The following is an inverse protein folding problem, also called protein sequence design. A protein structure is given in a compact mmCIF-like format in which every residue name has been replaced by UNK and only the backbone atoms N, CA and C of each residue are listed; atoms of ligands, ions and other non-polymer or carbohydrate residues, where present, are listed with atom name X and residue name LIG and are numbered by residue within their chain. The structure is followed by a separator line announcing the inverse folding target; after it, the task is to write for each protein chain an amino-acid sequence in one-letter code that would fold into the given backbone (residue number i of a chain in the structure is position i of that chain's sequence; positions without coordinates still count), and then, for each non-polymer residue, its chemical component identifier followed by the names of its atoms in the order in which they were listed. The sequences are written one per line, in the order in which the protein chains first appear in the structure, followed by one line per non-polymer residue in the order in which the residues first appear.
data_IF_910749491341
#
_entry.id   IF_910749491341
#
_cell.length_a   1.000
_cell.length_b   1.000
_cell.length_c   1.000
_cell.angle_alpha   90.00
_cell.angle_beta   90.00
_cell.angle_gamma   90.00
#
_symmetry.space_group_name_H-M   'P 1'
#
loop_
_entity.id
_entity.type
_entity.pdbx_description
1 polymer ?
#
# COMPACT_ATOMS: atom_id res chain seq x y z
N UNK A 1 -16.17 -38.34 5.94
CA UNK A 1 -16.26 -36.96 5.69
C UNK A 1 -15.07 -36.33 5.46
N UNK A 2 -14.37 -35.93 4.17
CA UNK A 2 -13.19 -35.40 4.36
C UNK A 2 -13.12 -34.03 4.73
N UNK A 3 -12.46 -33.92 6.29
CA UNK A 3 -11.79 -33.15 6.29
C UNK A 3 -12.13 -31.66 5.51
N UNK A 4 -12.81 -30.50 5.97
CA UNK A 4 -12.57 -29.27 5.16
C UNK A 4 -11.09 -28.70 4.78
N UNK A 5 -10.77 -28.91 6.10
CA UNK A 5 -9.08 -28.42 5.75
C UNK A 5 -8.27 -28.86 5.06
N UNK A 6 -8.48 -30.11 4.60
CA UNK A 6 -7.32 -30.84 3.93
C UNK A 6 -8.01 -31.04 2.64
N UNK A 7 -9.84 -30.51 2.57
CA UNK A 7 -9.97 -30.05 0.92
C UNK A 7 -9.57 -28.69 0.28
N UNK A 8 -9.19 -27.84 1.82
CA UNK A 8 -8.87 -26.41 1.11
C UNK A 8 -6.97 -26.34 1.04
N UNK A 9 -6.45 -26.88 1.74
CA UNK A 9 -4.93 -27.69 1.81
C UNK A 9 -5.27 -27.93 0.15
N UNK A 10 -5.45 -29.15 -0.20
CA UNK A 10 -5.83 -29.91 -1.07
C UNK A 10 -5.68 -28.64 -2.46
N UNK A 11 -6.68 -27.87 -2.36
CA UNK A 11 -6.86 -26.90 -3.23
C UNK A 11 -5.71 -25.69 -3.46
N UNK A 12 -5.17 -24.98 -2.14
CA UNK A 12 -3.84 -24.82 -2.19
C UNK A 12 -3.01 -25.16 -3.08
N UNK A 13 -2.69 -26.71 -2.15
CA UNK A 13 -1.30 -27.40 -3.71
C UNK A 13 -1.52 -27.32 -4.81
N UNK A 14 -2.89 -27.85 -5.26
CA UNK A 14 -3.59 -27.16 -6.60
C UNK A 14 -3.35 -26.07 -7.35
N UNK A 15 -3.81 -24.75 -6.66
CA UNK A 15 -3.17 -23.63 -7.35
C UNK A 15 -1.97 -23.38 -7.07
N UNK A 16 -1.18 -24.24 -6.59
CA UNK A 16 0.27 -23.80 -6.59
C UNK A 16 1.14 -23.29 -5.03
N UNK A 17 0.08 -23.26 -4.41
CA UNK A 17 0.61 -22.41 -2.67
C UNK A 17 1.22 -24.04 -2.16
N UNK A 18 1.98 -24.15 -1.26
CA UNK A 18 1.91 -24.85 -0.08
C UNK A 18 1.29 -24.61 0.77
N UNK A 19 0.52 -24.77 1.73
CA UNK A 19 -0.13 -24.49 3.08
C UNK A 19 0.90 -24.78 3.93
N UNK A 20 0.46 -23.65 5.15
CA UNK A 20 1.51 -23.49 6.29
C UNK A 20 0.67 -24.99 7.01
N UNK A 21 1.82 -25.59 8.35
CA UNK A 21 1.51 -26.37 8.99
C UNK A 21 0.56 -27.11 9.78
N UNK A 22 -0.10 -25.66 10.22
CA UNK A 22 -1.48 -25.65 10.61
C UNK A 22 -2.72 -24.34 9.85
N UNK A 23 -3.88 -24.55 9.67
CA UNK A 23 -4.97 -24.15 9.34
C UNK A 23 -5.45 -23.59 10.34
N UNK A 24 -5.47 -22.75 11.03
CA UNK A 24 -6.89 -21.96 12.11
C UNK A 24 -7.89 -21.13 11.33
N UNK A 25 -9.11 -22.02 11.71
CA UNK A 25 -10.44 -21.65 11.49
C UNK A 25 -11.01 -20.36 12.30
N UNK A 26 -10.48 -19.80 12.40
CA UNK A 26 -10.81 -18.46 12.94
C UNK A 26 -11.48 -17.34 11.77
N UNK A 27 -11.99 -17.71 11.04
CA UNK A 27 -12.32 -16.70 9.94
C UNK A 27 -11.73 -15.26 9.51
N UNK A 28 -10.45 -15.20 9.93
CA UNK A 28 -9.27 -14.04 10.38
C UNK A 28 -8.45 -14.31 9.25
N UNK A 29 -7.54 -13.03 8.52
CA UNK A 29 -6.49 -13.29 7.76
C UNK A 29 -5.13 -13.63 8.29
N UNK A 30 -4.56 -14.96 8.36
CA UNK A 30 -3.40 -15.62 8.68
C UNK A 30 -2.43 -15.42 7.71
N UNK A 31 -0.68 -15.08 8.43
CA UNK A 31 0.24 -14.83 7.19
C UNK A 31 0.90 -15.91 7.28
N UNK A 32 1.63 -16.49 6.39
CA UNK A 32 3.07 -17.32 7.00
C UNK A 32 3.64 -17.41 5.51
N UNK A 33 4.88 -17.48 6.10
CA UNK A 33 6.18 -17.68 5.39
C UNK A 33 5.80 -19.16 4.20
N UNK A 34 5.89 -18.78 2.78
CA UNK A 34 5.66 -19.49 1.44
C UNK A 34 7.13 -20.44 1.04
N UNK A 35 7.41 -21.66 0.99
CA UNK A 35 8.56 -22.41 0.97
C UNK A 35 9.15 -21.83 -0.17
N UNK A 36 10.68 -21.52 -0.15
CA UNK A 36 11.17 -20.76 -1.02
C UNK A 36 11.24 -19.65 -1.12
N UNK A 37 10.44 -18.85 -0.53
CA UNK A 37 10.39 -16.95 -0.18
C UNK A 37 11.82 -17.03 0.66
N UNK A 38 12.10 -16.17 1.01
CA UNK A 38 13.02 -15.42 2.21
C UNK A 38 12.10 -15.56 3.64
N UNK A 39 13.12 -16.28 4.14
CA UNK A 39 13.09 -16.92 5.79
C UNK A 39 12.44 -15.55 5.94
N UNK A 40 10.97 -15.77 6.99
CA UNK A 40 10.52 -14.78 7.52
C UNK A 40 9.56 -14.14 6.74
N UNK A 41 9.84 -14.06 5.72
CA UNK A 41 8.66 -13.08 4.62
C UNK A 41 7.20 -13.63 4.67
N UNK A 42 6.61 -13.18 5.17
CA UNK A 42 5.02 -13.52 5.61
C UNK A 42 4.36 -13.04 4.00
N UNK A 43 4.70 -13.69 2.51
CA UNK A 43 3.65 -13.30 1.27
C UNK A 43 2.93 -14.11 1.46
N UNK A 44 2.59 -15.33 1.82
CA UNK A 44 1.57 -16.46 1.88
C UNK A 44 0.21 -16.05 3.14
N UNK A 45 -0.45 -16.22 2.41
CA UNK A 45 -1.83 -15.77 3.27
C UNK A 45 -3.32 -16.53 3.32
N UNK A 46 -4.09 -16.74 4.06
CA UNK A 46 -5.38 -17.58 3.75
C UNK A 46 -6.16 -17.37 5.04
N UNK A 47 -7.76 -16.95 4.70
CA UNK A 47 -8.82 -16.68 5.25
C UNK A 47 -9.50 -18.16 5.74
N UNK A 48 -10.13 -18.46 6.52
CA UNK A 48 -11.17 -20.25 6.48
C UNK A 48 -12.02 -19.62 7.85
N UNK A 49 -12.93 -20.26 6.94
CA UNK A 49 -14.36 -20.51 7.73
C UNK A 49 -14.72 -22.06 8.03
N UNK A 50 -14.98 -22.57 9.01
CA UNK A 50 -15.12 -23.04 9.08
C UNK A 50 -17.00 -23.90 8.90
N UNK A 51 -17.44 -23.11 9.49
CA UNK A 51 -19.14 -22.91 9.32
C UNK A 51 -19.64 -23.68 8.06
N UNK A 52 -20.98 -24.42 7.84
CA UNK A 52 -21.06 -25.00 7.14
C UNK A 52 -22.14 -24.05 5.56
N UNK A 53 -21.29 -24.44 4.63
CA UNK A 53 -20.52 -25.04 4.08
C UNK A 53 -19.51 -24.05 4.31
N UNK A 54 -18.04 -25.28 4.43
CA UNK A 54 -16.64 -24.42 4.87
C UNK A 54 -15.99 -23.64 3.83
N UNK A 55 -15.69 -22.28 3.72
CA UNK A 55 -15.17 -21.60 2.95
C UNK A 55 -13.67 -20.89 2.99
N UNK A 56 -13.21 -20.29 2.17
CA UNK A 56 -11.73 -20.18 2.86
C UNK A 56 -11.29 -18.96 1.35
N UNK A 57 -10.27 -17.92 1.33
CA UNK A 57 -9.46 -17.73 0.68
C UNK A 57 -8.57 -17.65 0.92
N UNK A 58 -7.48 -17.54 -0.13
CA UNK A 58 -5.63 -17.80 -0.18
C UNK A 58 -5.28 -16.92 -1.15
N UNK A 59 -3.48 -16.89 -1.19
CA UNK A 59 -3.09 -16.02 -1.58
C UNK A 59 -1.34 -15.99 -1.66
N UNK A 60 -1.05 -15.54 -2.79
CA UNK A 60 0.39 -15.07 -2.74
C UNK A 60 0.70 -14.09 -2.82
N UNK A 61 1.19 -12.70 -2.13
CA UNK A 61 1.43 -11.17 -2.81
C UNK A 61 2.64 -11.32 -3.89
N UNK A 62 3.62 -12.17 -3.79
CA UNK A 62 4.53 -12.19 -4.99
C UNK A 62 4.15 -13.13 -5.62
N UNK A 63 3.59 -14.14 -5.69
CA UNK A 63 3.24 -14.52 -7.04
C UNK A 63 1.76 -14.42 -7.72
N UNK A 64 1.23 -13.29 -7.36
CA UNK A 64 0.16 -12.32 -7.01
C UNK A 64 -1.29 -13.52 -7.49
N UNK A 65 -0.92 -14.73 -6.42
CA UNK A 65 -2.19 -15.48 -6.87
C UNK A 65 -3.25 -14.80 -5.53
N UNK A 66 -4.53 -15.03 -6.04
CA UNK A 66 -5.16 -14.82 -5.30
C UNK A 66 -6.59 -15.63 -5.45
N UNK A 67 -6.92 -16.71 -4.50
CA UNK A 67 -7.60 -17.83 -4.91
C UNK A 67 -9.46 -18.14 -3.84
N UNK A 68 -9.97 -18.75 -4.35
CA UNK A 68 -11.43 -18.61 -3.43
C UNK A 68 -11.55 -20.00 -3.36
N UNK A 69 -12.02 -20.50 -2.33
CA UNK A 69 -12.53 -22.01 -2.00
C UNK A 69 -13.61 -22.37 -1.45
N UNK A 70 -14.47 -23.30 -1.65
CA UNK A 70 -15.92 -23.62 -0.94
C UNK A 70 -15.92 -25.21 -0.59
N UNK A 71 -16.03 -26.16 0.22
CA UNK A 71 -16.26 -27.11 0.52
C UNK A 71 -17.85 -27.44 0.00
N UNK A 72 -18.42 -27.10 -0.35
CA UNK A 72 -19.98 -27.07 -1.25
C UNK A 72 -19.84 -26.27 -2.44
N UNK A 73 -20.55 -26.54 -3.56
CA UNK A 73 -20.19 -25.69 -4.89
C UNK A 73 -21.77 -24.86 -4.61
N UNK A 74 -21.27 -23.75 -5.05
CA UNK A 74 -22.71 -22.19 -5.37
C UNK A 74 -23.79 -23.24 -6.03
N UNK A 75 -23.24 -23.85 -7.25
CA UNK A 75 -24.55 -24.43 -7.96
C UNK A 75 -25.31 -25.48 -7.40
N UNK A 76 -24.80 -26.43 -6.72
CA UNK A 76 -25.22 -27.28 -6.21
C UNK A 76 -26.13 -27.20 -5.06
N UNK A 77 -25.71 -26.10 -4.33
CA UNK A 77 -26.95 -25.52 -3.35
C UNK A 77 -28.43 -25.36 -3.95
N UNK A 78 -29.56 -25.68 -3.12
CA UNK A 78 -30.82 -25.52 -3.33
C UNK A 78 -30.80 -23.31 -2.96
N UNK A 79 -32.34 -22.92 -2.93
CA UNK A 79 -32.35 -21.49 -2.72
C UNK A 79 -32.31 -20.86 -1.61
N UNK A 80 -32.60 -21.69 -0.30
CA UNK A 80 -32.43 -21.47 0.74
C UNK A 80 -31.34 -21.30 1.23
N UNK A 81 -30.74 -22.47 1.00
CA UNK A 81 -29.32 -22.29 1.17
C UNK A 81 -28.21 -21.09 0.58
N UNK A 82 -28.26 -21.02 -0.73
CA UNK A 82 -28.13 -19.62 -1.41
C UNK A 82 -28.44 -18.42 -0.51
N UNK A 83 -29.36 -18.39 -0.17
CA UNK A 83 -30.55 -17.18 0.76
C UNK A 83 -29.18 -17.17 2.16
N UNK A 84 -29.18 -18.01 2.53
CA UNK A 84 -28.68 -17.80 4.13
C UNK A 84 -27.06 -18.23 3.81
N UNK A 85 -26.15 -18.06 2.14
CA UNK A 85 -24.86 -18.08 2.28
C UNK A 85 -24.74 -16.40 1.69
N UNK A 86 -25.78 -16.13 1.01
CA UNK A 86 -25.77 -15.00 0.72
C UNK A 86 -25.59 -13.58 1.89
N UNK A 87 -26.76 -14.21 2.58
CA UNK A 87 -26.70 -12.84 3.81
C UNK A 87 -26.09 -13.42 4.85
N UNK A 88 -25.10 -14.08 4.79
CA UNK A 88 -23.68 -14.47 5.89
C UNK A 88 -22.69 -13.61 5.05
N UNK A 89 -22.57 -13.73 3.90
CA UNK A 89 -21.56 -12.85 3.01
C UNK A 89 -21.85 -11.61 3.72
N UNK A 90 -22.64 -10.83 3.01
CA UNK A 90 -23.03 -9.53 3.73
C UNK A 90 -22.88 -9.23 5.08
N UNK A 91 -23.53 -10.00 5.66
CA UNK A 91 -22.96 -9.72 7.12
C UNK A 91 -21.69 -9.82 7.51
N UNK A 92 -21.21 -10.41 7.09
CA UNK A 92 -18.81 -10.67 7.44
C UNK A 92 -18.66 -9.16 6.64
N UNK A 93 -19.40 -8.84 5.19
CA UNK A 93 -18.62 -7.29 4.79
C UNK A 93 -19.12 -6.54 5.60
N UNK A 94 -20.35 -6.18 5.79
CA UNK A 94 -20.81 -5.60 7.03
C UNK A 94 -19.83 -5.55 7.80
N UNK A 95 -19.46 -6.27 8.64
CA UNK A 95 -18.73 -6.41 9.69
C UNK A 95 -16.72 -6.09 9.34
N UNK A 96 -16.74 -6.76 8.16
CA UNK A 96 -15.33 -5.85 7.75
C UNK A 96 -15.46 -4.35 7.53
N UNK A 97 -16.63 -3.91 6.72
CA UNK A 97 -16.44 -2.48 6.65
C UNK A 97 -16.64 -1.43 7.91
N UNK A 98 -17.14 -1.90 8.46
CA UNK A 98 -17.13 -1.33 10.12
C UNK A 98 -16.11 -1.13 10.80
N UNK A 99 -15.51 -2.61 10.99
CA UNK A 99 -13.89 -2.85 11.46
C UNK A 99 -12.56 -1.56 11.16
N UNK A 100 -13.13 -1.60 9.37
CA UNK A 100 -12.43 -1.05 8.75
C UNK A 100 -12.43 0.20 9.08
N UNK A 101 -13.82 0.82 9.19
CA UNK A 101 -13.98 2.58 9.59
C UNK A 101 -13.19 2.54 10.76
N UNK A 102 -13.39 1.85 11.68
CA UNK A 102 -13.11 1.97 13.14
C UNK A 102 -11.60 2.25 12.95
N UNK A 103 -11.12 1.35 12.60
CA UNK A 103 -9.50 1.08 12.37
C UNK A 103 -8.85 2.20 12.05
N UNK A 104 -9.50 2.86 10.90
CA UNK A 104 -9.12 4.04 9.75
C UNK A 104 -9.34 4.88 11.20
N UNK A 105 -10.35 5.20 11.98
CA UNK A 105 -10.75 6.91 12.68
C UNK A 105 -9.95 6.47 14.14
N UNK A 106 -9.37 4.85 14.27
CA UNK A 106 -8.56 5.09 15.47
C UNK A 106 -7.06 5.50 15.44
N UNK A 107 -6.45 5.01 13.67
CA UNK A 107 -5.05 5.73 13.14
C UNK A 107 -5.43 7.23 13.24
N UNK A 108 -6.26 7.84 12.60
CA UNK A 108 -6.36 9.23 12.12
C UNK A 108 -6.34 10.10 13.33
N UNK A 109 -6.88 9.90 14.35
CA UNK A 109 -7.26 10.52 16.04
C UNK A 109 -5.66 10.26 16.48
N UNK A 110 -5.22 8.92 16.27
CA UNK A 110 -3.38 8.58 16.86
C UNK A 110 -2.87 9.26 16.08
N UNK A 111 -2.68 9.23 15.30
CA UNK A 111 -2.07 10.22 14.15
C UNK A 111 -1.78 11.55 14.24
N UNK A 112 -2.77 12.30 14.43
CA UNK A 112 -2.90 13.84 14.86
C UNK A 112 -2.47 14.22 16.27
N UNK A 113 -3.13 13.58 17.06
CA UNK A 113 -1.90 13.35 18.69
C UNK A 113 -1.02 13.34 18.29
N UNK A 114 -0.16 12.62 17.90
CA UNK A 114 0.82 12.22 17.66
C UNK A 114 1.75 13.46 16.85
N UNK A 115 1.19 13.71 15.93
CA UNK A 115 1.90 15.11 15.58
C UNK A 115 1.58 15.97 16.10
N UNK A 116 0.75 16.30 16.48
CA UNK A 116 0.94 17.77 17.42
C UNK A 116 1.49 17.58 18.68
N UNK A 117 2.29 16.48 19.20
CA UNK A 117 3.55 16.28 20.09
C UNK A 117 4.52 16.32 19.79
N UNK A 118 5.16 15.98 18.33
CA UNK A 118 6.14 15.73 17.92
C UNK A 118 7.02 17.08 17.86
N UNK A 119 8.20 16.98 17.76
CA UNK A 119 8.84 18.27 17.02
C UNK A 119 9.79 18.26 16.06
N UNK A 120 9.34 19.52 15.35
CA UNK A 120 9.95 19.43 14.06
C UNK A 120 11.54 19.03 13.29
N UNK A 121 11.49 17.94 12.65
CA UNK A 121 12.63 17.50 12.32
C UNK A 121 13.98 18.48 11.50
N UNK A 122 15.03 18.24 12.30
CA UNK A 122 15.95 18.82 11.81
C UNK A 122 16.86 18.28 10.76
N UNK A 123 17.63 18.75 9.69
CA UNK A 123 18.38 17.87 9.21
C UNK A 123 19.29 16.95 9.41
N UNK A 124 19.76 16.63 10.73
CA UNK A 124 20.60 16.15 11.24
C UNK A 124 19.95 14.67 11.82
N UNK A 125 18.69 14.39 11.09
CA UNK A 125 18.55 13.05 11.32
C UNK A 125 19.16 12.27 10.29
N UNK A 126 19.18 11.15 10.82
CA UNK A 126 20.64 9.71 10.40
C UNK A 126 20.39 9.79 9.14
N UNK A 127 18.48 9.13 8.47
CA UNK A 127 18.34 8.81 7.40
C UNK A 127 18.13 10.05 6.35
N UNK A 128 18.12 11.32 7.21
CA UNK A 128 18.22 12.58 5.71
C UNK A 128 19.83 12.54 5.41
N UNK A 129 20.64 12.48 6.09
CA UNK A 129 21.84 12.84 6.02
C UNK A 129 22.58 11.65 5.36
N UNK A 130 22.18 10.38 5.44
CA UNK A 130 22.92 9.52 4.50
C UNK A 130 21.65 9.47 3.12
N UNK A 131 20.89 10.29 3.31
CA UNK A 131 20.23 9.85 2.04
C UNK A 131 20.37 11.44 1.29
N UNK A 132 21.18 12.51 1.80
CA UNK A 132 21.58 13.60 0.94
C UNK A 132 20.16 14.70 0.76
N UNK A 133 19.09 14.81 1.36
CA UNK A 133 17.94 15.49 1.32
C UNK A 133 17.44 16.11 3.02
N UNK A 134 17.10 16.98 2.09
CA UNK A 134 15.93 18.38 3.82
C UNK A 134 15.09 17.47 4.34
N UNK A 135 14.44 18.12 5.59
CA UNK A 135 13.33 18.35 5.96
C UNK A 135 13.14 19.13 5.35
N UNK A 136 11.46 18.54 4.89
CA UNK A 136 10.73 19.38 4.61
C UNK A 136 9.63 19.22 5.31
N UNK A 137 8.93 20.00 6.15
CA UNK A 137 7.65 19.65 7.16
C UNK A 137 7.74 18.45 7.40
N UNK A 138 8.47 17.55 7.79
CA UNK A 138 8.95 16.49 8.42
C UNK A 138 9.02 17.12 9.90
N UNK A 139 8.38 15.95 10.66
CA UNK A 139 8.63 15.66 12.16
C UNK A 139 9.36 14.60 12.37
N UNK A 140 9.74 15.04 13.98
CA UNK A 140 10.85 14.34 14.63
C UNK A 140 9.61 13.26 16.16
N UNK A 141 9.70 12.18 16.40
CA UNK A 141 9.25 11.81 17.59
C UNK A 141 9.97 10.10 17.90
N UNK A 142 10.29 10.36 18.92
CA UNK A 142 10.92 9.44 19.61
C UNK A 142 12.50 8.51 19.02
N UNK A 143 12.86 9.51 18.52
CA UNK A 143 14.29 9.27 17.11
C UNK A 143 13.30 9.09 15.35
N UNK A 144 11.98 8.70 15.86
CA UNK A 144 12.06 8.57 13.63
C UNK A 144 11.12 9.70 13.46
N UNK A 145 11.18 9.75 12.42
CA UNK A 145 11.13 11.28 11.28
C UNK A 145 9.24 10.47 11.47
N UNK A 146 8.68 11.02 11.18
CA UNK A 146 6.89 11.09 10.87
C UNK A 146 6.50 12.09 9.52
N UNK A 147 6.16 11.14 8.62
CA UNK A 147 5.66 11.89 7.21
C UNK A 147 4.11 11.38 7.70
N UNK A 148 3.26 12.78 7.66
CA UNK A 148 2.08 12.43 7.84
C UNK A 148 1.18 12.28 5.89
N UNK A 149 0.37 10.99 5.85
CA UNK A 149 -0.56 10.75 4.97
C UNK A 149 -1.83 11.31 5.38
N UNK A 150 -1.87 12.20 4.07
CA UNK A 150 -3.17 13.57 4.21
C UNK A 150 -3.70 13.37 2.69
N UNK A 151 -5.09 14.26 2.90
CA UNK A 151 -5.56 14.22 1.61
C UNK A 151 -5.25 16.15 1.13
N UNK A 152 -5.85 16.31 0.02
CA UNK A 152 -5.44 17.51 -0.48
C UNK A 152 -6.25 18.57 -0.18
N UNK A 153 -6.49 18.70 1.67
CA UNK A 153 -6.80 19.52 2.33
C UNK A 153 -6.15 19.73 3.47
N UNK A 154 -5.13 18.44 3.42
CA UNK A 154 -3.93 18.61 4.64
C UNK A 154 -4.50 17.64 5.64
N UNK A 155 -5.51 17.24 5.81
CA UNK A 155 -6.29 16.04 6.59
C UNK A 155 -5.63 15.04 7.10
N UNK A 156 -5.31 14.30 8.12
CA UNK A 156 -3.71 13.16 8.25
C UNK A 156 -4.94 11.97 8.38
N UNK A 157 -4.48 11.00 7.53
CA UNK A 157 -5.39 9.72 7.00
C UNK A 157 -3.98 8.42 7.34
N UNK A 158 -2.83 8.75 8.08
CA UNK A 158 -2.14 7.92 8.76
C UNK A 158 -0.46 8.51 8.84
N UNK A 159 0.33 7.70 9.08
CA UNK A 159 1.76 8.29 9.63
C UNK A 159 2.35 7.26 9.16
N UNK A 160 3.57 7.36 8.13
CA UNK A 160 4.92 6.56 7.88
C UNK A 160 6.28 7.35 8.62
N UNK A 161 6.47 6.03 9.44
CA UNK A 161 7.73 6.36 10.17
C UNK A 161 9.42 6.10 9.72
N UNK A 162 10.05 6.63 9.46
CA UNK A 162 11.46 6.66 9.20
C UNK A 162 12.01 6.45 10.73
N UNK A 163 13.01 5.33 10.89
CA UNK A 163 13.91 5.08 11.73
C UNK A 163 15.08 5.53 11.11
N UNK A 164 15.91 5.74 12.30
CA UNK A 164 17.34 6.64 12.06
C UNK A 164 18.21 5.30 10.92
N UNK A 165 18.19 3.92 11.08
CA UNK A 165 18.22 2.93 10.43
C UNK A 165 17.92 2.60 8.95
N UNK A 166 16.95 4.22 8.22
CA UNK A 166 16.15 4.16 7.77
C UNK A 166 14.84 2.88 7.22
N UNK A 167 14.85 2.07 8.48
CA UNK A 167 13.45 0.98 8.01
C UNK A 167 12.43 1.95 8.02
N UNK A 168 11.33 1.64 7.10
CA UNK A 168 10.17 2.44 7.01
C UNK A 168 8.51 1.95 7.65
N UNK A 169 8.14 2.34 8.14
CA UNK A 169 6.48 1.57 8.86
C UNK A 169 5.45 2.30 8.56
N UNK A 170 4.27 1.73 8.51
CA UNK A 170 3.25 2.69 8.74
C UNK A 170 2.39 2.49 9.82
N UNK A 171 1.55 3.49 10.64
CA UNK A 171 0.88 2.83 11.54
C UNK A 171 -0.06 2.20 10.85
N UNK A 172 -0.88 0.86 11.48
CA UNK A 172 -1.88 0.03 11.15
C UNK A 172 -3.31 1.09 11.17
N UNK A 173 -3.70 0.49 10.12
CA UNK A 173 -4.98 1.75 9.90
C UNK A 173 -4.94 2.92 8.63
N UNK A 174 -3.84 3.12 8.50
CA UNK A 174 -2.75 4.33 7.64
C UNK A 174 -3.93 4.01 6.29
N UNK A 175 -4.65 5.08 6.02
CA UNK A 175 -5.03 5.04 4.51
C UNK A 175 -4.38 5.12 3.23
N UNK A 176 -3.34 4.55 2.62
CA UNK A 176 -3.26 5.47 2.00
C UNK A 176 -3.23 5.71 0.17
N UNK A 177 -4.33 4.91 -0.13
CA UNK A 177 -4.90 4.79 -1.25
C UNK A 177 -5.44 6.21 -1.44
N UNK A 178 -4.48 7.10 -2.57
CA UNK A 178 -4.87 8.13 -3.35
C UNK A 178 -4.90 9.72 -2.20
N UNK A 179 -3.96 8.71 -1.34
CA UNK A 179 -3.29 10.24 -0.06
C UNK A 179 -1.72 9.92 -0.21
N UNK A 180 -1.61 11.37 0.08
CA UNK A 180 -0.22 11.51 -0.04
C UNK A 180 0.86 12.61 0.96
N UNK A 181 1.84 13.05 1.35
CA UNK A 181 2.50 14.08 1.54
C UNK A 181 3.31 14.89 0.38
N UNK A 182 2.66 16.12 0.76
CA UNK A 182 3.08 17.54 0.12
C UNK A 182 4.12 18.07 0.75
N UNK A 183 4.87 18.24 -0.67
CA UNK A 183 6.07 18.88 -0.08
C UNK A 183 6.83 20.51 -1.13
N UNK A 184 7.06 21.60 -0.22
CA UNK A 184 7.00 22.27 -0.73
C UNK A 184 5.67 23.60 -0.89
N UNK A 185 6.22 24.68 -1.04
CA UNK A 185 4.92 25.53 -1.69
C UNK A 185 4.48 25.90 -3.26
N UNK A 186 3.75 25.99 -4.01
CA UNK A 186 3.17 26.03 -4.75
C UNK A 186 3.39 27.46 -5.99
N UNK A 187 4.84 27.12 -6.33
CA UNK A 187 4.68 27.85 -7.42
C UNK A 187 4.80 28.18 -8.62
N UNK A 188 3.96 28.94 -9.31
CA UNK A 188 3.60 28.25 -11.02
C UNK A 188 2.48 27.18 -11.21
N UNK A 189 2.50 26.30 -12.04
CA UNK A 189 1.47 25.60 -12.60
C UNK A 189 1.88 23.84 -12.72
N UNK A 190 3.44 23.82 -12.06
CA UNK A 190 3.67 22.47 -11.99
C UNK A 190 4.24 21.77 -10.73
N UNK A 191 3.81 20.12 -10.93
CA UNK A 191 3.59 19.62 -9.58
C UNK A 191 4.49 18.25 -10.03
N UNK A 192 4.94 17.92 -8.96
CA UNK A 192 5.87 16.46 -8.88
C UNK A 192 5.19 15.58 -8.55
N UNK A 193 5.33 14.03 -8.85
CA UNK A 193 4.68 13.08 -7.68
C UNK A 193 5.88 12.22 -8.01
N UNK A 194 6.39 11.40 -6.95
CA UNK A 194 7.44 10.66 -6.89
C UNK A 194 6.87 9.53 -5.68
N UNK A 195 7.80 8.58 -5.92
CA UNK A 195 7.37 7.56 -4.91
C UNK A 195 7.83 7.68 -3.70
N UNK A 196 8.89 7.53 -3.05
CA UNK A 196 9.33 7.65 -2.00
C UNK A 196 9.98 9.42 -1.38
N UNK A 197 9.85 9.54 -0.52
CA UNK A 197 10.10 11.10 0.33
C UNK A 197 11.37 11.59 0.04
N UNK A 198 12.52 10.36 -0.08
CA UNK A 198 13.72 10.96 -0.66
C UNK A 198 14.35 11.46 -1.91
N UNK A 199 13.15 10.84 -2.57
CA UNK A 199 13.23 11.61 -3.75
C UNK A 199 12.02 12.31 -4.24
N UNK A 200 11.08 12.32 -3.52
CA UNK A 200 10.30 13.76 -3.58
C UNK A 200 11.30 14.89 -3.27
N UNK A 201 12.17 14.74 -1.76
CA UNK A 201 12.93 15.58 -1.57
C UNK A 201 14.07 15.93 -2.62
N UNK A 202 14.72 14.94 -3.18
CA UNK A 202 15.51 15.70 -4.43
C UNK A 202 15.61 16.66 -5.33
N UNK A 203 14.43 16.11 -5.67
CA UNK A 203 13.78 16.77 -6.82
C UNK A 203 12.84 18.53 -6.48
N UNK A 204 12.20 18.24 -5.73
CA UNK A 204 12.20 19.69 -4.66
C UNK A 204 13.73 20.58 -5.09
N UNK A 205 14.20 19.52 -4.24
CA UNK A 205 15.72 20.59 -4.03
C UNK A 205 16.38 21.32 -5.30
N UNK A 206 16.29 20.12 -6.06
CA UNK A 206 16.69 20.79 -7.58
C UNK A 206 16.02 21.52 -8.45
N UNK A 207 14.96 21.58 -8.07
CA UNK A 207 13.36 21.82 -8.96
C UNK A 207 13.08 23.48 -8.58
N UNK A 208 12.80 23.27 -7.20
CA UNK A 208 11.87 24.10 -6.26
C UNK A 208 10.60 24.06 -6.47
N UNK A 209 9.72 22.97 -7.63
CA UNK A 209 8.78 22.50 -7.49
C UNK A 209 8.01 22.14 -6.10
N UNK A 210 7.10 22.23 -6.12
CA UNK A 210 6.05 21.30 -5.38
C UNK A 210 6.19 20.08 -5.84
N UNK A 211 6.29 18.88 -4.85
CA UNK A 211 6.17 17.20 -5.11
C UNK A 211 4.97 16.58 -4.27
N UNK A 212 4.75 15.95 -4.38
CA UNK A 212 3.74 15.02 -3.72
C UNK A 212 4.81 13.57 -3.71
N UNK A 213 4.74 13.10 -1.84
CA UNK A 213 4.90 11.70 -2.02
C UNK A 213 4.14 10.55 -1.83
N UNK A 214 3.85 9.82 -2.90
CA UNK A 214 2.66 8.57 -2.88
C UNK A 214 3.01 7.78 -2.11
N UNK A 215 4.21 7.26 -1.62
CA UNK A 215 4.84 6.25 -0.69
C UNK A 215 5.15 4.59 -0.90
N UNK A 216 4.30 4.50 -2.44
CA UNK A 216 5.00 3.55 -3.23
C UNK A 216 4.13 3.49 -4.29
N UNK A 217 4.79 2.84 -5.95
CA UNK A 217 4.86 2.80 -7.32
C UNK A 217 3.06 2.85 -7.50
N UNK A 218 2.28 1.58 -6.35
CA UNK A 218 0.97 1.23 -6.60
C UNK A 218 0.00 2.63 -6.70
N UNK A 219 0.64 3.67 -5.84
CA UNK A 219 -0.04 5.10 -4.98
C UNK A 219 0.30 5.58 -6.12
N UNK A 220 0.70 5.73 -7.31
CA UNK A 220 1.43 6.82 -8.18
C UNK A 220 0.20 7.32 -8.63
N UNK A 221 -0.76 6.45 -9.26
CA UNK A 221 -1.80 6.79 -10.23
C UNK A 221 -2.99 7.21 -9.30
N UNK A 222 -3.49 6.48 -8.35
CA UNK A 222 -4.77 7.32 -7.50
C UNK A 222 -4.18 9.05 -6.76
N UNK A 223 -2.71 8.50 -6.45
CA UNK A 223 -2.58 10.44 -6.08
C UNK A 223 -2.61 11.46 -7.30
N UNK A 224 -2.00 10.72 -8.78
CA UNK A 224 -2.22 11.76 -9.95
C UNK A 224 -3.56 11.90 -9.90
N UNK A 225 -5.05 10.97 -9.99
CA UNK A 225 -6.42 11.14 -10.75
C UNK A 225 -6.47 12.25 -9.31
N UNK A 226 -6.63 11.95 -8.53
CA UNK A 226 -6.89 13.08 -7.22
C UNK A 226 -6.73 14.36 -7.60
N UNK A 227 -5.67 14.40 -8.07
CA UNK A 227 -4.63 16.21 -7.97
C UNK A 227 -5.30 16.16 -9.45
N UNK A 228 -5.33 15.35 -10.54
CA UNK A 228 -6.31 16.15 -11.97
C UNK A 228 -7.86 16.51 -11.63
N UNK A 229 -8.26 15.36 -10.65
CA UNK A 229 -9.61 15.88 -10.83
C UNK A 229 -10.09 17.06 -10.08
N UNK A 230 -9.08 17.75 -9.23
CA UNK A 230 -9.16 18.79 -8.15
C UNK A 230 -8.67 19.78 -8.28
N UNK A 231 -7.36 19.58 -9.70
CA UNK A 231 -7.05 21.06 -9.97
C UNK A 231 -6.77 20.98 -11.39
N UNK A 232 -7.18 20.59 -12.76
CA UNK A 232 -7.11 20.33 -14.02
C UNK A 232 -5.90 20.91 -14.87
N UNK A 233 -5.60 21.97 -14.70
CA UNK A 233 -5.23 22.74 -15.21
C UNK A 233 -3.67 22.57 -15.14
N UNK A 234 -3.60 21.80 -13.50
CA UNK A 234 -1.44 21.85 -13.22
C UNK A 234 -0.85 20.44 -14.84
N UNK A 235 -0.10 21.38 -15.09
CA UNK A 235 1.35 20.17 -15.43
C UNK A 235 1.83 18.78 -14.16
N UNK A 236 1.33 17.91 -14.00
CA UNK A 236 1.72 16.96 -13.39
C UNK A 236 2.57 16.18 -14.16
N UNK A 237 4.19 16.24 -13.19
CA UNK A 237 4.62 15.36 -13.61
C UNK A 237 5.18 13.48 -12.77
N UNK A 238 5.14 12.55 -13.63
CA UNK A 238 4.95 11.25 -12.26
C UNK A 238 6.33 11.32 -12.89
N UNK A 239 7.36 11.54 -11.88
CA UNK A 239 8.54 11.08 -11.61
C UNK A 239 9.06 9.38 -11.09
N UNK A 240 9.37 8.69 -12.33
CA UNK A 240 9.92 7.66 -11.77
C UNK A 240 10.72 7.67 -10.86
N UNK A 241 10.87 5.95 -9.84
CA UNK A 241 12.36 5.62 -9.72
C UNK A 241 12.77 4.38 -10.19
N UNK A 242 13.80 4.45 -10.72
CA UNK A 242 14.36 3.55 -11.73
C UNK A 242 15.23 2.34 -10.71
N UNK A 243 14.01 1.59 -11.01
CA UNK A 243 15.34 0.57 -9.43
C UNK A 243 15.30 -0.79 -10.64
N UNK A 244 15.83 -0.65 -11.78
CA UNK A 244 16.68 -1.53 -13.01
C UNK A 244 16.92 -2.64 -12.38
N UNK A 245 17.12 -3.05 -11.31
CA UNK A 245 18.09 -4.80 -10.94
C UNK A 245 16.71 -5.32 -10.24
N UNK A 246 15.51 -4.71 -10.45
CA UNK A 246 14.27 -5.21 -10.14
C UNK A 246 13.41 -5.64 -11.23
N UNK A 247 13.21 -7.18 -10.78
CA UNK A 247 12.31 -8.05 -12.11
C UNK A 247 11.36 -7.39 -12.31
N UNK A 248 11.08 -7.10 -13.29
CA UNK A 248 9.64 -6.48 -14.14
C UNK A 248 9.77 -4.70 -14.11
N UNK A 249 10.72 -3.87 -13.47
CA UNK A 249 10.62 -2.68 -13.39
C UNK A 249 9.44 -1.71 -12.59
N UNK A 250 8.69 -2.24 -11.95
CA UNK A 250 7.25 -1.99 -11.46
C UNK A 250 7.16 -0.75 -11.40
N UNK A 251 8.53 0.23 -10.93
CA UNK A 251 8.17 1.59 -10.56
C UNK A 251 8.14 2.58 -11.97
N UNK A 252 8.78 2.21 -12.98
CA UNK A 252 9.12 2.65 -14.33
C UNK A 252 7.15 2.10 -14.91
N UNK A 253 6.75 1.26 -15.07
CA UNK A 253 5.22 0.83 -15.49
C UNK A 253 4.52 1.49 -14.85
N UNK A 254 4.61 1.55 -13.12
CA UNK A 254 3.31 2.17 -12.48
C UNK A 254 3.27 3.80 -12.67
N UNK A 255 4.72 4.45 -12.73
CA UNK A 255 4.53 5.65 -13.36
C UNK A 255 4.51 6.03 -15.01
N UNK A 256 4.56 5.29 -15.48
CA UNK A 256 3.62 5.33 -17.30
C UNK A 256 2.52 5.35 -17.23
N UNK A 257 2.34 3.81 -16.53
CA UNK A 257 0.21 4.21 -16.52
C UNK A 257 0.01 5.02 -15.54
N UNK A 258 0.37 5.89 -14.72
CA UNK A 258 0.12 6.62 -13.41
C UNK A 258 0.25 8.12 -14.82
N UNK A 259 1.02 8.72 -15.52
CA UNK A 259 1.04 9.66 -16.18
C UNK A 259 -0.10 10.04 -17.31
N UNK A 260 0.01 8.44 -18.33
CA UNK A 260 -0.97 7.97 -18.96
C UNK A 260 -2.55 8.73 -18.34
N UNK A 261 -2.83 8.06 -17.60
CA UNK A 261 -4.01 8.36 -17.32
C UNK A 261 -4.54 9.86 -16.74
N UNK A 262 -3.63 10.28 -16.81
CA UNK A 262 -3.87 12.03 -16.10
C UNK A 262 -3.26 13.20 -16.88
N UNK A 263 -2.91 12.57 -18.23
CA UNK A 263 -2.65 13.36 -19.56
C UNK A 263 -1.36 14.43 -18.71
N UNK A 264 -0.33 13.39 -17.92
CA UNK A 264 0.87 14.03 -17.42
C UNK A 264 2.03 13.71 -17.97
N UNK A 265 3.15 14.05 -17.94
CA UNK A 265 4.69 13.82 -18.16
C UNK A 265 4.86 12.89 -17.34
N UNK A 266 6.11 11.71 -17.92
CA UNK A 266 6.53 11.06 -17.20
C UNK A 266 8.18 11.90 -17.22
N UNK A 267 9.00 12.06 -15.94
CA UNK A 267 10.48 12.14 -15.68
C UNK A 267 11.02 10.47 -15.35
N UNK A 268 12.26 10.19 -16.32
CA UNK A 268 12.84 8.67 -15.61
C UNK A 268 13.88 9.53 -15.40
N UNK A 269 15.14 8.92 -14.57
CA UNK A 269 16.33 9.34 -14.70
C UNK A 269 17.43 8.82 -15.24
N UNK A 270 18.54 9.18 -16.23
CA UNK A 270 19.35 9.16 -17.14
C UNK A 270 20.23 8.28 -16.39
N UNK A 271 20.61 6.99 -16.54
CA UNK A 271 21.37 5.89 -16.90
C UNK A 271 22.45 5.97 -17.93
N UNK A 272 23.33 6.56 -17.61
CA UNK A 272 24.68 6.04 -18.58
C UNK A 272 24.85 4.87 -19.28
N UNK A 273 24.21 4.62 -20.33
CA UNK A 273 24.79 3.32 -21.06
C UNK A 273 23.15 2.05 -21.34
N UNK A 274 21.66 3.30 -20.82
CA UNK A 274 20.69 2.66 -20.95
C UNK A 274 20.10 3.15 -22.08
N UNK A 275 19.45 2.37 -23.13
CA UNK A 275 18.70 2.94 -24.14
C UNK A 275 17.19 3.05 -23.45
N UNK A 276 16.76 4.48 -23.52
CA UNK A 276 15.15 4.73 -23.09
C UNK A 276 14.81 4.47 -24.49
N UNK A 277 14.20 3.84 -24.95
CA UNK A 277 13.11 3.77 -25.68
C UNK A 277 11.62 4.22 -25.73
#
# INVERSE_FOLDING_TARGET
MNNPIDGFRQFMRNAGLEPPGEIVANGSLNRFTVPGDKPRSLNGWYVFHADTPAAGSFGCWKRQLNETWSAKEYHSMDPAEKAAYSAKMETIKRQREEEQVRIHAECRAWCADVWGKAEDATNDHPYLKAKGVKSFGLKCFRGSLLIPIQDIAGNIYGMQFIRPDGSKTFKTGTAKRGHFYSMGEGKGNTLCIAEGYATAASIHQATGYPVLTAFDAGNLKPVAENVRAKVPQLNIIICADNDQWTEGNPGLTKATEAARAVGGLLAVPFIEGVRHE
#
